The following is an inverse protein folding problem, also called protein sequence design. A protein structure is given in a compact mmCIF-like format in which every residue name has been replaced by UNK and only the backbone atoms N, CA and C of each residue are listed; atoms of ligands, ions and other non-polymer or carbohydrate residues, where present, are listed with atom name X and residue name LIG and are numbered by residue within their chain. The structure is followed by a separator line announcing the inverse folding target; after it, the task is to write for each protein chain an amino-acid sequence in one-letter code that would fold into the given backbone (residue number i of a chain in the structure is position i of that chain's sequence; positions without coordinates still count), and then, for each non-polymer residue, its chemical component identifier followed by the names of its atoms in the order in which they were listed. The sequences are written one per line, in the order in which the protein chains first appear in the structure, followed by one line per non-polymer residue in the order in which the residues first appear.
data_IF_999111664487
#
_entry.id   IF_999111664487
#
_cell.length_a   1.000
_cell.length_b   1.000
_cell.length_c   1.000
_cell.angle_alpha   90.00
_cell.angle_beta   90.00
_cell.angle_gamma   90.00
#
_symmetry.space_group_name_H-M   'P 1'
#
loop_
_entity.id
_entity.type
_entity.pdbx_description
1 polymer ?
#
# COMPACT_ATOMS: atom_id res chain seq x y z
N UNK A 1 37.79 49.80 -10.95
CA UNK A 1 37.77 48.91 -10.41
C UNK A 1 36.51 48.31 -11.18
N UNK A 2 37.05 46.87 -10.92
CA UNK A 2 35.95 45.73 -11.35
C UNK A 2 35.29 44.75 -10.04
N UNK A 3 33.76 45.66 -10.32
CA UNK A 3 32.80 44.91 -9.58
C UNK A 3 32.69 43.05 -10.22
N UNK A 4 33.18 42.42 -8.91
CA UNK A 4 32.81 40.95 -9.14
C UNK A 4 31.71 40.23 -8.75
N UNK A 5 30.09 40.00 -9.44
CA UNK A 5 29.17 40.03 -9.10
C UNK A 5 29.28 38.38 -8.84
N UNK A 6 28.80 37.56 -7.69
CA UNK A 6 29.10 36.73 -7.22
C UNK A 6 27.18 36.32 -7.39
N UNK A 7 26.44 35.17 -8.41
CA UNK A 7 25.53 34.33 -8.65
C UNK A 7 25.49 33.18 -7.65
N UNK A 8 24.86 33.24 -6.71
CA UNK A 8 24.65 32.28 -5.73
C UNK A 8 23.58 31.53 -6.28
N UNK A 9 23.81 30.16 -6.88
CA UNK A 9 22.87 29.24 -7.34
C UNK A 9 22.45 28.64 -6.14
N UNK A 10 20.75 28.68 -5.92
CA UNK A 10 20.43 27.58 -4.91
C UNK A 10 20.00 26.59 -5.87
N UNK A 11 20.59 25.54 -5.15
CA UNK A 11 20.06 24.29 -5.76
C UNK A 11 18.83 23.54 -5.02
N UNK A 12 17.65 23.69 -5.84
CA UNK A 12 15.75 23.11 -5.39
C UNK A 12 16.61 21.59 -5.72
N UNK A 13 16.83 20.55 -4.91
CA UNK A 13 16.42 19.56 -4.95
C UNK A 13 14.91 19.35 -4.94
N UNK A 14 14.48 18.99 -6.67
CA UNK A 14 13.62 18.22 -6.87
C UNK A 14 13.30 16.81 -6.07
N UNK A 15 12.62 16.77 -4.72
CA UNK A 15 12.53 15.60 -4.19
C UNK A 15 11.54 14.47 -5.21
N UNK A 16 11.95 13.48 -5.59
CA UNK A 16 10.79 12.60 -6.02
C UNK A 16 9.79 12.05 -5.42
N UNK A 17 8.60 12.84 -6.12
CA UNK A 17 7.33 12.46 -5.27
C UNK A 17 7.01 11.03 -5.42
N UNK A 18 7.45 10.20 -4.65
CA UNK A 18 6.74 8.42 -4.68
C UNK A 18 5.45 8.89 -4.42
N UNK A 19 4.10 8.22 -5.24
CA UNK A 19 3.20 8.03 -4.29
C UNK A 19 3.35 7.53 -3.19
N UNK A 20 3.07 8.44 -2.17
CA UNK A 20 3.26 7.01 -0.92
C UNK A 20 1.96 6.22 -0.95
N UNK A 21 2.53 5.06 -0.82
CA UNK A 21 1.87 3.79 -0.52
C UNK A 21 1.73 3.49 0.95
N UNK A 22 0.85 3.12 1.42
CA UNK A 22 0.33 2.80 2.78
C UNK A 22 1.58 1.76 3.05
N UNK A 23 2.00 2.33 4.85
CA UNK A 23 3.12 1.42 5.26
C UNK A 23 2.43 0.14 5.55
N UNK A 24 3.32 -1.27 5.61
CA UNK A 24 2.97 -2.81 5.92
C UNK A 24 1.68 -3.04 5.62
N UNK A 25 1.28 -2.52 4.21
CA UNK A 25 -0.14 -2.22 3.59
C UNK A 25 -0.63 -4.08 3.26
N UNK A 26 0.40 -5.15 3.11
CA UNK A 26 0.07 -6.17 3.28
C UNK A 26 0.22 -6.97 4.84
N UNK A 27 0.82 -6.54 5.84
CA UNK A 27 0.89 -7.14 6.89
C UNK A 27 1.68 -8.34 7.11
N UNK A 28 3.10 -7.94 6.68
CA UNK A 28 4.22 -8.97 6.32
C UNK A 28 5.43 -8.39 7.53
N UNK A 29 5.16 -7.48 7.99
CA UNK A 29 6.26 -7.24 8.91
C UNK A 29 5.19 -6.82 10.53
N UNK A 30 5.69 -7.60 11.31
CA UNK A 30 5.16 -7.72 13.05
C UNK A 30 6.18 -7.57 14.01
N UNK A 31 6.43 -7.59 14.80
CA UNK A 31 6.83 -6.73 16.35
C UNK A 31 6.56 -7.34 17.47
N UNK A 32 6.99 -8.32 18.40
CA UNK A 32 6.76 -8.53 19.38
C UNK A 32 6.15 -7.15 20.23
N UNK A 33 5.30 -7.38 20.77
CA UNK A 33 3.94 -6.54 21.40
C UNK A 33 3.60 -7.09 22.99
N UNK A 34 4.13 -7.09 24.68
CA UNK A 34 3.50 -7.51 25.28
C UNK A 34 2.73 -8.86 25.60
N UNK A 35 3.86 -9.87 24.76
CA UNK A 35 3.44 -11.06 24.73
C UNK A 35 2.75 -11.51 23.65
N UNK A 36 1.92 -10.95 23.15
CA UNK A 36 1.72 -11.24 21.43
C UNK A 36 2.22 -10.62 20.38
N UNK A 37 1.70 -9.74 19.13
CA UNK A 37 2.34 -9.25 17.72
C UNK A 37 1.22 -8.23 18.01
N UNK A 38 2.07 -6.67 17.19
CA UNK A 38 2.25 -6.13 16.59
C UNK A 38 2.42 -5.84 15.18
N UNK A 39 1.28 -5.46 14.10
CA UNK A 39 2.14 -5.18 13.07
C UNK A 39 2.69 -3.70 12.42
N UNK A 40 4.07 -3.62 12.25
CA UNK A 40 4.87 -2.70 12.24
C UNK A 40 3.92 -1.19 11.32
N UNK A 41 3.81 -0.28 11.98
CA UNK A 41 3.56 1.33 11.69
C UNK A 41 1.87 1.23 12.17
N UNK A 42 1.39 0.12 12.61
CA UNK A 42 -0.37 -0.23 12.74
C UNK A 42 -0.18 -0.02 14.30
N UNK A 43 -1.50 0.08 14.95
CA UNK A 43 -1.57 0.18 16.22
C UNK A 43 -2.68 -0.29 16.78
N UNK A 44 -3.10 -1.17 18.20
CA UNK A 44 -4.73 -1.77 17.46
C UNK A 44 -5.18 -1.86 19.03
N UNK A 45 -6.16 -2.51 19.39
CA UNK A 45 -6.63 -3.21 20.73
C UNK A 45 -5.81 -4.31 21.40
N UNK A 46 -5.01 -4.80 20.59
CA UNK A 46 -4.01 -5.59 22.12
C UNK A 46 -3.50 -5.09 22.87
N UNK A 47 -3.20 -3.84 22.97
CA UNK A 47 -2.69 -2.90 24.17
C UNK A 47 -3.47 -3.68 25.40
N UNK A 48 -5.04 -3.67 25.24
CA UNK A 48 -5.71 -4.02 26.59
C UNK A 48 -5.62 -5.89 26.61
N UNK A 49 -4.69 -6.38 26.19
CA UNK A 49 -3.74 -7.54 27.21
C UNK A 49 -3.30 -7.43 28.39
N UNK A 50 -2.61 -5.97 28.59
CA UNK A 50 -2.51 -5.06 30.24
C UNK A 50 -3.38 -5.55 30.55
N UNK A 51 -4.69 -5.21 30.51
CA UNK A 51 -5.63 -4.96 31.61
C UNK A 51 -6.52 -6.60 31.72
N UNK A 52 -5.98 -7.36 31.03
CA UNK A 52 -6.28 -9.09 31.05
C UNK A 52 -7.19 -9.14 29.62
N UNK A 53 -7.13 -8.71 28.78
CA UNK A 53 -7.77 -9.09 27.44
C UNK A 53 -7.43 -9.92 26.54
N UNK A 54 -7.95 -11.27 26.18
CA UNK A 54 -7.50 -11.73 24.87
C UNK A 54 -6.70 -10.83 23.60
N UNK A 55 -6.03 -11.21 23.46
CA UNK A 55 -5.36 -10.70 22.25
C UNK A 55 -6.23 -10.61 20.83
N UNK A 56 -6.28 -9.52 20.33
CA UNK A 56 -7.44 -9.46 19.18
C UNK A 56 -7.00 -9.24 17.78
N UNK A 57 -5.61 -9.27 17.75
CA UNK A 57 -5.26 -9.12 16.00
C UNK A 57 -3.58 -9.84 15.82
N UNK A 58 -3.79 -10.85 15.08
CA UNK A 58 -2.30 -11.17 15.69
C UNK A 58 -1.87 -11.49 13.90
N UNK A 59 -0.78 -12.07 13.41
CA UNK A 59 -0.48 -12.43 11.90
C UNK A 59 -0.80 -14.02 11.74
N UNK A 60 -1.10 -14.17 10.71
CA UNK A 60 -1.46 -15.26 9.79
C UNK A 60 -1.27 -15.93 8.69
N UNK A 61 -0.90 -17.25 8.79
CA UNK A 61 -0.49 -17.73 7.95
C UNK A 61 -0.94 -17.67 6.17
N UNK A 62 -2.09 -17.59 6.63
CA UNK A 62 -3.74 -18.22 5.87
C UNK A 62 -4.12 -16.43 5.45
N UNK A 63 -3.33 -16.37 4.39
CA UNK A 63 -2.99 -15.21 3.69
C UNK A 63 -3.29 -14.95 2.34
N UNK A 64 -3.86 -13.56 1.40
CA UNK A 64 -3.84 -13.83 -0.03
C UNK A 64 -2.96 -13.53 -0.42
N UNK A 65 -1.99 -12.82 -0.25
CA UNK A 65 -0.82 -12.59 -0.53
C UNK A 65 0.61 -12.80 0.71
N UNK A 66 1.75 -12.89 -0.33
CA UNK A 66 2.94 -12.97 0.72
C UNK A 66 2.63 -14.24 1.82
N UNK A 67 3.18 -13.84 2.46
CA UNK A 67 3.38 -14.74 3.92
C UNK A 67 2.26 -14.84 4.96
N UNK A 68 2.09 -13.49 5.03
CA UNK A 68 1.22 -13.30 6.32
C UNK A 68 -0.20 -12.44 5.83
N UNK A 69 -0.96 -12.19 6.70
CA UNK A 69 -1.88 -10.94 6.42
C UNK A 69 -2.84 -11.25 8.55
N UNK A 70 -3.56 -10.01 8.32
CA UNK A 70 -3.91 -9.56 9.72
C UNK A 70 -5.07 -10.29 10.13
N UNK A 71 -5.19 -11.22 11.00
CA UNK A 71 -5.71 -11.95 11.53
C UNK A 71 -6.93 -11.19 13.21
N UNK A 72 -7.97 -10.38 12.54
CA UNK A 72 -8.60 -10.06 13.79
C UNK A 72 -9.67 -10.80 14.56
N UNK A 73 -10.04 -10.98 15.59
CA UNK A 73 -10.77 -12.07 16.46
C UNK A 73 -12.13 -10.98 17.69
N UNK A 74 -12.80 -10.87 17.94
CA UNK A 74 -13.34 -10.62 18.87
C UNK A 74 -12.50 -11.06 20.23
N UNK A 75 -12.66 -9.67 21.01
CA UNK A 75 -11.66 -9.19 22.43
C UNK A 75 -12.80 -9.89 23.22
N UNK A 76 -12.09 -10.70 24.51
CA UNK A 76 -12.91 -11.15 25.71
C UNK A 76 -12.16 -10.21 27.04
N UNK A 77 -12.94 -9.52 27.57
CA UNK A 77 -12.23 -9.13 29.22
C UNK A 77 -13.08 -9.72 29.94
N UNK A 78 -12.38 -10.14 31.15
CA UNK A 78 -12.89 -10.34 32.26
C UNK A 78 -12.98 -9.29 33.56
N UNK A 79 -14.08 -8.78 33.17
CA UNK A 79 -14.50 -7.65 34.66
C UNK A 79 -15.20 -8.25 35.79
N UNK A 80 -13.82 -8.68 36.67
CA UNK A 80 -14.66 -9.55 37.99
C UNK A 80 -15.60 -10.81 38.19
N UNK A 81 -15.09 -11.62 36.78
CA UNK A 81 -15.93 -12.89 36.80
C UNK A 81 -17.22 -12.51 35.71
N UNK A 82 -17.40 -11.96 34.84
CA UNK A 82 -17.96 -11.50 33.55
C UNK A 82 -17.36 -10.56 32.52
N UNK A 83 -17.59 -11.88 31.21
CA UNK A 83 -16.79 -11.96 30.14
C UNK A 83 -17.93 -10.88 29.64
N UNK A 84 -17.03 -9.98 29.09
CA UNK A 84 -17.45 -8.61 28.42
C UNK A 84 -16.67 -8.61 26.98
N UNK A 85 -17.48 -8.56 25.72
CA UNK A 85 -16.90 -8.67 24.79
C UNK A 85 -16.23 -7.28 23.52
N UNK A 86 -15.51 -7.43 23.32
CA UNK A 86 -14.96 -6.12 22.44
C UNK A 86 -14.35 -6.56 21.01
N UNK A 87 -14.98 -5.61 19.91
CA UNK A 87 -14.07 -5.51 18.70
C UNK A 87 -12.67 -5.45 18.57
N UNK A 88 -11.57 -6.17 17.71
CA UNK A 88 -10.55 -5.90 17.61
C UNK A 88 -10.33 -4.56 16.67
N UNK A 89 -9.88 -3.42 17.03
CA UNK A 89 -9.63 -2.46 16.51
C UNK A 89 -7.98 -2.14 15.79
N UNK A 90 -7.91 -1.95 14.39
CA UNK A 90 -6.60 -1.12 14.57
C UNK A 90 -6.49 0.01 13.49
N UNK A 91 -5.51 0.76 13.59
CA UNK A 91 -5.39 2.11 13.05
C UNK A 91 -3.70 2.16 12.92
N UNK A 92 -4.21 2.85 12.07
CA UNK A 92 -2.22 3.08 10.73
C UNK A 92 -1.96 3.91 11.85
N UNK A 93 -0.28 4.03 12.14
CA UNK A 93 0.25 4.93 13.13
C UNK A 93 0.05 5.98 14.19
N UNK A 94 -1.15 5.30 14.99
CA UNK A 94 -1.42 5.81 16.12
C UNK A 94 -0.61 5.20 17.26
N UNK A 95 -0.40 6.16 17.84
CA UNK A 95 0.49 6.30 19.50
C UNK A 95 -0.42 6.14 20.78
N UNK A 96 -0.45 4.98 22.07
CA UNK A 96 -1.07 5.06 22.59
C UNK A 96 -1.52 6.48 23.19
N UNK A 97 -0.55 7.28 23.31
CA UNK A 97 0.10 8.29 23.87
C UNK A 97 -0.27 9.38 23.79
N UNK A 98 -0.84 9.93 22.16
CA UNK A 98 -1.00 11.08 21.73
C UNK A 98 -2.41 11.16 20.70
N UNK A 99 -3.35 11.87 20.80
CA UNK A 99 -4.62 11.65 20.14
C UNK A 99 -4.18 11.41 18.55
N UNK A 100 -2.88 11.87 18.12
CA UNK A 100 -2.18 11.36 16.66
C UNK A 100 -2.40 10.23 16.13
N UNK A 101 -3.49 9.82 15.49
CA UNK A 101 -4.27 9.60 14.72
C UNK A 101 -3.64 9.27 13.14
N UNK A 102 -2.53 8.16 12.28
CA UNK A 102 -2.97 8.13 10.98
C UNK A 102 -1.55 9.19 10.52
N UNK A 103 -1.54 8.90 9.34
CA UNK A 103 0.13 9.14 8.73
C UNK A 103 0.38 10.50 7.45
N UNK A 104 1.52 10.72 7.34
CA UNK A 104 1.45 11.83 6.44
C UNK A 104 1.03 11.78 5.01
N UNK A 105 0.65 12.41 4.56
CA UNK A 105 -0.20 12.18 3.44
C UNK A 105 -1.23 13.11 2.54
N UNK A 106 -0.22 13.37 1.38
CA UNK A 106 -0.80 14.39 0.36
C UNK A 106 -1.78 13.91 -1.36
N UNK A 107 -2.05 12.64 -0.96
CA UNK A 107 -2.57 12.43 -1.99
C UNK A 107 -4.31 12.57 -2.20
N UNK A 108 -4.90 12.22 -3.19
CA UNK A 108 -6.37 12.18 -3.31
C UNK A 108 -6.81 11.31 -4.18
N UNK A 109 -6.79 10.10 -3.33
CA UNK A 109 -7.22 8.73 -3.89
C UNK A 109 -8.81 8.39 -4.86
N UNK A 110 -9.08 8.28 -5.58
CA UNK A 110 -10.63 7.77 -5.78
C UNK A 110 -10.70 6.69 -5.20
N UNK A 111 -10.44 5.36 -4.31
CA UNK A 111 -10.79 4.01 -4.03
C UNK A 111 -9.99 3.78 -2.95
N UNK A 112 -10.39 3.05 -2.26
CA UNK A 112 -10.05 2.48 -1.02
C UNK A 112 -10.24 0.75 -1.50
N UNK A 113 -9.08 -0.47 -1.82
CA UNK A 113 -9.14 -1.78 -1.79
C UNK A 113 -8.53 -2.32 -0.70
N UNK A 114 -9.26 -3.64 -0.18
CA UNK A 114 -8.90 -4.57 0.44
C UNK A 114 -9.19 -6.07 0.00
N UNK A 115 -8.29 -7.00 0.21
CA UNK A 115 -8.78 -8.05 0.23
C UNK A 115 -9.07 -8.92 2.06
N UNK A 116 -10.64 -9.22 1.99
CA UNK A 116 -11.33 -9.57 3.36
C UNK A 116 -11.56 -10.70 3.05
N UNK A 117 -11.28 -11.48 3.91
CA UNK A 117 -12.07 -12.53 4.57
C UNK A 117 -12.90 -12.93 5.91
N UNK A 118 -13.88 -12.75 6.04
CA UNK A 118 -15.29 -12.89 7.15
C UNK A 118 -16.07 -13.54 7.36
N UNK A 119 -15.83 -14.26 8.52
CA UNK A 119 -16.64 -15.37 9.88
C UNK A 119 -17.54 -14.58 10.42
N UNK A 120 -18.73 -13.90 10.45
CA UNK A 120 -19.25 -13.41 11.62
C UNK A 120 -19.75 -14.06 12.40
N UNK A 121 -19.68 -14.14 13.91
CA UNK A 121 -20.62 -14.56 14.80
C UNK A 121 -22.26 -14.07 14.44
N UNK A 122 -22.83 -14.89 14.00
CA UNK A 122 -24.14 -14.27 13.56
C UNK A 122 -24.30 -13.28 12.51
N UNK A 123 -25.14 -12.48 12.98
CA UNK A 123 -25.30 -11.18 11.61
C UNK A 123 -24.79 -10.03 12.35
N UNK A 124 -23.10 -10.28 11.74
CA UNK A 124 -22.48 -9.16 12.26
C UNK A 124 -21.81 -8.75 11.10
N UNK A 125 -20.98 -7.24 11.05
CA UNK A 125 -20.55 -6.44 9.94
C UNK A 125 -19.23 -5.80 10.35
N UNK A 126 -18.03 -6.18 9.52
CA UNK A 126 -17.03 -5.29 9.69
C UNK A 126 -16.83 -4.30 9.33
N UNK A 127 -15.84 -3.21 9.98
CA UNK A 127 -15.82 -2.02 9.11
C UNK A 127 -14.23 -1.80 8.45
N UNK A 128 -13.87 -1.18 7.40
CA UNK A 128 -12.80 -0.65 6.93
C UNK A 128 -13.13 0.71 6.84
N UNK A 129 -12.64 2.07 7.22
CA UNK A 129 -12.62 3.01 7.44
C UNK A 129 -11.05 3.98 6.98
N UNK A 130 -10.93 4.45 6.01
CA UNK A 130 -10.21 5.70 6.06
C UNK A 130 -10.45 7.35 5.66
N UNK A 131 -9.87 8.35 6.32
CA UNK A 131 -10.42 9.64 6.72
C UNK A 131 -9.17 10.29 6.04
N UNK A 132 -9.23 11.39 4.87
CA UNK A 132 -8.41 12.16 4.49
C UNK A 132 -8.47 13.87 4.91
N UNK A 133 -7.72 14.32 5.87
CA UNK A 133 -7.38 15.22 6.81
C UNK A 133 -6.84 16.61 6.24
N UNK A 134 -7.03 17.72 7.06
CA UNK A 134 -5.86 19.07 6.62
C UNK A 134 -6.31 19.60 8.10
N UNK A 135 -4.80 19.96 8.78
CA UNK A 135 -4.55 20.81 9.62
C UNK A 135 -5.02 22.49 9.44
N UNK A 136 -5.95 23.30 9.81
CA UNK A 136 -5.97 24.41 9.47
C UNK A 136 -5.23 25.52 10.72
N UNK A 137 -4.02 25.78 10.41
CA UNK A 137 -3.11 26.65 11.68
C UNK A 137 -4.29 27.75 11.95
N UNK A 138 -4.88 28.15 11.21
CA UNK A 138 -5.59 29.57 11.18
C UNK A 138 -6.89 29.51 12.59
N UNK A 139 -6.99 28.41 11.87
CA UNK A 139 -8.60 27.95 12.98
C UNK A 139 -8.30 26.82 14.53
N UNK A 140 -6.69 26.39 14.02
CA UNK A 140 -6.22 25.45 14.62
C UNK A 140 -7.37 24.02 15.28
N UNK A 141 -7.86 23.82 13.99
CA UNK A 141 -8.87 22.69 13.56
C UNK A 141 -8.28 22.35 12.24
N UNK A 142 -8.83 20.57 12.33
CA UNK A 142 -8.54 19.49 11.25
C UNK A 142 -10.24 19.42 10.74
N UNK A 143 -10.25 19.93 9.80
CA UNK A 143 -11.71 19.62 8.24
C UNK A 143 -11.19 18.24 7.91
N UNK A 144 -12.32 17.91 7.56
CA UNK A 144 -12.11 16.11 6.72
C UNK A 144 -12.33 16.96 5.18
N UNK A 145 -11.37 16.07 4.21
CA UNK A 145 -11.12 16.68 3.41
C UNK A 145 -12.19 15.19 1.95
N UNK A 146 -12.00 14.35 2.85
CA UNK A 146 -12.16 13.12 2.13
C UNK A 146 -12.42 12.14 3.09
N UNK A 147 -13.91 11.20 2.83
CA UNK A 147 -13.77 9.96 3.84
C UNK A 147 -13.94 8.86 2.76
N UNK A 148 -13.60 6.95 2.93
CA UNK A 148 -14.08 6.40 2.35
C UNK A 148 -14.28 5.48 3.75
N UNK A 149 -15.67 4.86 3.61
CA UNK A 149 -16.20 3.87 4.41
C UNK A 149 -16.84 2.51 4.01
N UNK A 150 -16.50 1.49 4.37
CA UNK A 150 -17.51 0.28 4.24
C UNK A 150 -17.71 -0.76 5.12
N UNK A 151 -19.07 -0.59 5.54
CA UNK A 151 -19.04 -1.64 6.38
C UNK A 151 -19.85 -3.31 5.49
N UNK A 152 -18.94 -4.25 5.89
CA UNK A 152 -19.16 -5.38 5.07
C UNK A 152 -19.71 -6.14 5.46
N UNK A 153 -20.49 -7.63 4.74
CA UNK A 153 -21.11 -8.47 5.15
C UNK A 153 -20.84 -10.06 4.47
N UNK A 154 -19.76 -9.49 3.47
CA UNK A 154 -19.23 -10.90 2.80
C UNK A 154 -18.40 -12.11 3.68
N UNK A 155 -19.41 -13.06 3.90
CA UNK A 155 -19.49 -14.14 4.64
C UNK A 155 -18.90 -15.19 3.70
N UNK A 156 -17.51 -15.81 4.51
CA UNK A 156 -17.33 -17.05 3.64
C UNK A 156 -15.52 -17.08 4.08
N UNK A 157 -15.06 -18.33 3.75
CA UNK A 157 -13.84 -18.94 4.04
C UNK A 157 -12.91 -18.52 3.18
N UNK A 158 -13.09 -17.50 2.19
CA UNK A 158 -12.13 -17.37 0.64
C UNK A 158 -11.86 -15.99 0.88
N UNK A 159 -10.86 -15.40 0.25
CA UNK A 159 -11.17 -13.90 0.39
C UNK A 159 -11.67 -13.26 -0.85
N UNK A 160 -12.10 -12.39 -0.43
CA UNK A 160 -12.98 -11.30 -1.45
C UNK A 160 -12.56 -9.95 -1.60
N UNK A 161 -12.42 -9.59 -2.83
CA UNK A 161 -11.39 -8.19 -3.14
C UNK A 161 -12.97 -7.32 -3.02
N UNK A 162 -12.62 -6.28 -1.93
CA UNK A 162 -13.57 -4.92 -2.06
C UNK A 162 -13.07 -3.97 -2.30
N UNK A 163 -13.79 -3.04 -2.97
CA UNK A 163 -13.67 -2.05 -3.09
C UNK A 163 -14.54 -0.29 -3.33
N UNK A 164 -13.97 0.26 -2.51
CA UNK A 164 -15.67 1.40 -2.13
C UNK A 164 -14.64 3.08 -2.31
N UNK A 165 -14.90 3.75 -3.07
CA UNK A 165 -14.60 4.94 -3.52
C UNK A 165 -14.60 6.06 -2.24
N UNK A 166 -13.40 7.07 -2.14
CA UNK A 166 -13.58 8.30 -1.37
C UNK A 166 -14.69 9.74 -1.82
N UNK A 167 -15.30 9.53 -0.64
CA UNK A 167 -16.66 10.64 -1.21
C UNK A 167 -15.53 12.11 -0.39
N UNK A 168 -15.47 13.43 -1.42
CA UNK A 168 -15.02 14.68 -1.28
C UNK A 168 -15.80 15.45 -0.97
N UNK A 169 -15.47 16.45 0.50
CA UNK A 169 -16.12 17.56 0.98
C UNK A 169 -15.52 18.57 0.55
N UNK A 170 -14.49 19.02 0.40
CA UNK A 170 -13.21 19.66 0.37
C UNK A 170 -12.14 19.39 -1.05
N UNK A 171 -11.84 20.69 -2.02
CA UNK A 171 -11.14 20.59 -2.70
C UNK A 171 -9.44 20.60 -2.27
N UNK A 172 -9.45 21.11 -1.48
CA UNK A 172 -8.22 21.33 -0.70
C UNK A 172 -7.05 19.97 -0.30
N UNK A 173 -5.61 19.95 -0.77
CA UNK A 173 -5.02 19.43 -0.44
C UNK A 173 -4.44 18.36 0.88
N UNK A 174 -5.13 17.38 1.00
CA UNK A 174 -4.96 17.14 2.73
C UNK A 174 -3.53 16.64 2.73
N UNK A 175 -3.08 16.90 4.25
CA UNK A 175 -1.63 16.36 5.04
C UNK A 175 -1.65 15.14 5.93
N UNK A 176 -2.93 14.68 5.99
CA UNK A 176 -3.64 13.51 6.50
C UNK A 176 -3.72 12.32 6.39
N UNK A 177 -3.61 11.05 6.33
CA UNK A 177 -4.53 10.30 6.28
C UNK A 177 -4.57 9.10 7.17
N UNK A 178 -5.60 9.04 8.24
CA UNK A 178 -6.19 8.13 8.56
C UNK A 178 -7.04 6.77 8.78
N UNK A 179 -6.46 5.75 8.97
CA UNK A 179 -7.25 4.40 8.33
C UNK A 179 -7.48 3.30 9.26
N UNK A 180 -8.85 2.80 9.95
CA UNK A 180 -9.20 2.07 11.04
C UNK A 180 -9.80 0.73 10.22
N UNK A 181 -9.24 -0.37 10.57
CA UNK A 181 -9.99 -1.84 10.42
C UNK A 181 -10.55 -2.39 12.04
N UNK A 182 -12.53 -2.53 11.75
CA UNK A 182 -12.94 -2.99 13.17
C UNK A 182 -12.93 -4.63 12.47
N UNK A 183 -13.17 -5.44 13.73
CA UNK A 183 -13.79 -6.50 13.20
C UNK A 183 -15.33 -6.45 13.05
N UNK A 184 -16.12 -5.59 13.77
CA UNK A 184 -17.64 -5.68 14.50
C UNK A 184 -17.61 -3.76 13.64
N UNK A 185 -18.60 -3.44 13.47
CA UNK A 185 -19.21 -2.00 13.57
C UNK A 185 -19.65 -1.26 14.60
N UNK A 186 -19.50 -2.07 16.44
CA UNK A 186 -20.05 -2.02 17.69
C UNK A 186 -21.53 -2.45 17.58
N UNK A 187 -21.77 -2.99 18.30
CA UNK A 187 -22.99 -3.24 19.62
C UNK A 187 -23.97 -3.89 18.39
N UNK A 188 -24.33 -5.27 19.26
CA UNK A 188 -23.45 -6.55 19.50
C UNK A 188 -22.40 -6.91 19.36
N UNK A 189 -21.54 -6.37 20.04
CA UNK A 189 -20.18 -7.32 19.78
C UNK A 189 -20.58 -8.82 19.33
N UNK A 190 -19.97 -9.71 19.18
CA UNK A 190 -20.98 -11.12 18.55
C UNK A 190 -18.94 -12.05 19.18
N UNK A 191 -19.16 -12.70 19.33
CA UNK A 191 -18.39 -13.51 19.83
C UNK A 191 -18.11 -14.39 18.95
N UNK A 192 -16.94 -15.33 18.43
CA UNK A 192 -16.16 -15.86 17.25
C UNK A 192 -16.61 -15.18 15.63
N UNK A 193 -16.56 -14.01 16.15
CA UNK A 193 -16.57 -12.80 14.94
C UNK A 193 -14.77 -12.98 14.63
N UNK A 194 -14.42 -13.39 13.30
CA UNK A 194 -13.09 -12.99 12.92
C UNK A 194 -13.32 -12.60 11.25
N UNK A 195 -12.11 -11.93 11.03
CA UNK A 195 -12.10 -10.78 10.35
C UNK A 195 -10.64 -11.03 9.35
N UNK A 196 -10.43 -11.81 8.20
CA UNK A 196 -9.50 -11.15 7.72
C UNK A 196 -8.96 -10.44 6.74
N UNK A 197 -7.89 -9.48 6.87
CA UNK A 197 -7.59 -8.18 6.27
C UNK A 197 -6.66 -8.51 5.80
N UNK A 198 -5.86 -8.39 4.53
CA UNK A 198 -4.89 -8.22 3.70
C UNK A 198 -5.00 -7.55 1.90
N UNK A 199 -4.02 -6.94 1.58
CA UNK A 199 -3.29 -6.01 0.55
C UNK A 199 -4.05 -4.86 0.42
N UNK A 200 -4.05 -3.93 1.29
CA UNK A 200 -4.51 -2.41 1.42
C UNK A 200 -4.05 -1.80 0.48
N UNK A 201 -4.79 -1.21 -0.39
CA UNK A 201 -4.16 -0.22 -1.71
C UNK A 201 -5.23 1.00 -1.71
N UNK A 202 -4.31 2.45 -1.97
CA UNK A 202 -5.08 3.53 -2.45
C UNK A 202 -4.85 3.72 -3.66
N UNK A 203 -5.90 3.43 -4.36
CA UNK A 203 -6.35 3.62 -5.87
C UNK A 203 -6.22 4.92 -6.14
N UNK A 204 -5.21 5.80 -6.68
CA UNK A 204 -5.17 6.95 -6.98
C UNK A 204 -5.59 6.99 -8.83
N UNK A 205 -6.91 7.97 -8.94
CA UNK A 205 -6.82 8.75 -10.46
C UNK A 205 -5.25 9.41 -10.62
N UNK A 206 -4.91 9.20 -11.91
CA UNK A 206 -3.85 10.37 -11.90
C UNK A 206 -4.21 11.46 -11.98
N UNK A 207 -4.91 12.45 -11.53
CA UNK A 207 -5.21 13.96 -11.85
C UNK A 207 -5.25 14.73 -10.81
N UNK A 208 -4.33 14.47 -10.10
CA UNK A 208 -3.11 16.09 -9.31
C UNK A 208 -2.80 16.23 -10.20
N UNK A 209 -3.00 17.60 -10.50
CA UNK A 209 -2.13 18.50 -11.16
C UNK A 209 -0.77 19.11 -11.05
N UNK A 210 -0.20 17.35 -11.76
CA UNK A 210 1.48 17.19 -12.15
C UNK A 210 1.18 17.70 -13.61
N UNK A 211 2.57 19.14 -14.18
CA UNK A 211 2.74 18.87 -15.50
C UNK A 211 2.51 17.29 -16.19
N UNK A 212 1.94 17.13 -16.85
CA UNK A 212 1.27 15.81 -17.55
C UNK A 212 2.61 14.89 -17.35
N UNK A 213 3.04 13.91 -16.62
CA UNK A 213 3.77 12.91 -16.64
C UNK A 213 2.99 12.11 -17.76
N UNK A 214 3.51 12.37 -19.17
CA UNK A 214 3.47 11.79 -20.17
C UNK A 214 4.21 9.95 -19.48
N UNK A 215 3.52 9.63 -19.47
CA UNK A 215 3.98 8.15 -18.67
C UNK A 215 5.26 7.87 -19.89
N UNK A 216 6.03 8.16 -19.57
CA UNK A 216 7.68 7.83 -20.99
C UNK A 216 7.42 6.32 -21.63
N UNK A 217 6.96 6.69 -22.60
CA UNK A 217 6.37 5.33 -23.17
C UNK A 217 7.47 4.56 -23.30
N UNK A 218 7.92 3.56 -22.76
CA UNK A 218 8.91 2.29 -23.31
C UNK A 218 8.44 1.10 -24.01
N UNK A 219 8.93 1.22 -25.14
CA UNK A 219 8.10 0.23 -26.22
C UNK A 219 9.30 -0.74 -26.39
N UNK A 220 8.53 -2.49 -26.13
CA UNK A 220 9.57 -3.11 -25.93
C UNK A 220 9.03 -4.03 -27.11
N UNK A 221 9.63 -4.26 -28.18
CA UNK A 221 9.15 -4.78 -29.44
C UNK A 221 10.29 -5.46 -30.20
N UNK A 222 9.55 -6.72 -31.20
CA UNK A 222 8.35 -7.09 -30.84
C UNK A 222 7.92 -8.45 -29.84
N UNK A 223 7.10 -8.62 -29.36
CA UNK A 223 6.65 -9.46 -28.33
C UNK A 223 5.48 -9.99 -29.14
N UNK A 224 5.53 -11.61 -28.91
CA UNK A 224 6.69 -12.61 -29.24
C UNK A 224 8.24 -11.73 -30.09
N UNK A 225 9.28 -12.28 -29.49
CA UNK A 225 10.39 -12.13 -30.10
C UNK A 225 10.38 -12.89 -30.92
N UNK A 226 11.52 -13.04 -32.04
CA UNK A 226 12.19 -14.96 -32.64
C UNK A 226 13.79 -14.18 -32.15
N UNK A 227 14.90 -13.05 -32.87
CA UNK A 227 16.03 -13.18 -32.72
C UNK A 227 16.12 -11.88 -31.51
N UNK A 228 15.42 -11.01 -31.74
CA UNK A 228 15.93 -9.69 -31.72
C UNK A 228 14.32 -8.96 -30.94
N UNK A 229 14.76 -8.01 -29.59
CA UNK A 229 13.54 -7.41 -28.85
C UNK A 229 14.69 -5.57 -29.13
N UNK A 230 14.08 -4.77 -29.32
CA UNK A 230 14.21 -3.49 -29.32
C UNK A 230 13.00 -3.09 -28.26
N UNK A 231 13.89 -1.72 -27.51
CA UNK A 231 13.43 -1.11 -26.30
C UNK A 231 13.70 0.16 -26.75
N UNK A 232 12.47 0.88 -26.99
CA UNK A 232 12.63 2.56 -26.61
C UNK A 232 12.38 2.93 -25.98
N UNK A 233 12.60 4.30 -25.52
CA UNK A 233 12.49 5.01 -24.09
C UNK A 233 12.68 6.35 -24.60
N UNK A 234 11.90 7.35 -24.22
CA UNK A 234 11.85 8.60 -24.17
C UNK A 234 13.13 8.91 -23.09
N UNK A 235 13.65 8.33 -21.79
CA UNK A 235 14.29 8.34 -21.02
C UNK A 235 16.04 7.37 -21.26
N UNK A 236 16.96 8.31 -21.37
CA UNK A 236 18.01 7.36 -21.41
C UNK A 236 17.79 5.88 -20.76
N UNK A 237 18.19 5.07 -21.25
CA UNK A 237 17.96 3.68 -20.40
C UNK A 237 19.31 3.69 -19.80
N UNK A 238 19.80 3.04 -18.21
CA UNK A 238 20.47 2.98 -17.58
C UNK A 238 21.37 1.57 -17.56
N UNK A 239 20.19 0.60 -17.18
CA UNK A 239 20.13 -0.94 -17.67
C UNK A 239 19.49 -1.59 -17.81
N UNK A 240 19.36 -2.34 -18.96
CA UNK A 240 18.29 -3.15 -19.72
C UNK A 240 18.95 -4.81 -19.23
N UNK A 241 18.24 -5.66 -18.44
CA UNK A 241 18.44 -7.33 -18.05
C UNK A 241 16.84 -8.21 -18.33
N UNK A 242 17.35 -9.26 -19.04
CA UNK A 242 16.76 -10.38 -19.31
C UNK A 242 16.44 -11.30 -18.63
N UNK A 243 15.54 -11.84 -17.89
CA UNK A 243 16.03 -12.67 -16.66
C UNK A 243 14.50 -13.93 -17.32
N UNK A 244 14.97 -15.12 -16.54
CA UNK A 244 14.20 -16.48 -16.53
C UNK A 244 13.30 -15.99 -15.27
N UNK A 245 12.37 -17.28 -15.29
CA UNK A 245 11.35 -17.19 -14.25
C UNK A 245 11.52 -17.61 -13.06
N UNK A 246 13.11 -17.83 -12.70
CA UNK A 246 13.38 -18.28 -11.79
C UNK A 246 13.95 -16.79 -10.90
N UNK A 247 14.49 -15.55 -11.74
CA UNK A 247 14.93 -14.27 -12.01
C UNK A 247 16.33 -14.65 -11.89
N UNK A 248 16.54 -15.16 -12.71
CA UNK A 248 18.30 -15.75 -13.02
C UNK A 248 18.36 -14.91 -14.13
N UNK A 249 19.60 -13.69 -14.02
CA UNK A 249 19.98 -12.83 -15.08
C UNK A 249 20.42 -13.69 -16.18
N UNK A 250 20.11 -13.49 -17.30
CA UNK A 250 20.30 -14.34 -18.63
C UNK A 250 21.29 -13.58 -19.81
N UNK A 251 20.69 -12.06 -19.89
CA UNK A 251 21.07 -10.97 -20.44
C UNK A 251 21.12 -9.61 -19.66
N UNK A 252 22.24 -8.64 -20.08
CA UNK A 252 22.58 -7.68 -19.14
C UNK A 252 23.38 -6.56 -20.17
N UNK A 253 22.90 -5.58 -19.95
CA UNK A 253 22.95 -4.39 -20.97
C UNK A 253 23.17 -3.28 -20.35
N UNK A 254 24.33 -2.36 -20.04
CA UNK A 254 24.80 -1.41 -19.46
C UNK A 254 24.81 0.08 -19.99
N UNK A 255 24.16 0.85 -19.96
CA UNK A 255 23.81 2.40 -20.37
C UNK A 255 23.55 2.44 -22.07
N UNK A 256 22.81 1.67 -22.37
CA UNK A 256 22.14 1.63 -24.09
C UNK A 256 21.90 3.13 -24.17
N UNK A 257 21.75 3.84 -23.83
CA UNK A 257 21.45 5.44 -24.23
C UNK A 257 19.63 5.08 -24.48
N UNK A 258 19.35 5.96 -25.18
CA UNK A 258 17.71 6.13 -25.46
C UNK A 258 17.03 4.92 -26.40
N UNK A 259 17.51 4.03 -26.70
CA UNK A 259 17.51 3.05 -27.43
C UNK A 259 18.42 1.64 -27.48
N UNK A 260 17.58 0.32 -27.06
CA UNK A 260 18.52 -0.75 -27.04
C UNK A 260 17.70 -1.89 -27.62
N UNK A 261 19.04 -2.27 -28.09
CA UNK A 261 18.80 -3.85 -28.94
C UNK A 261 19.15 -4.69 -28.21
N UNK A 262 18.47 -6.10 -27.81
CA UNK A 262 18.67 -7.24 -27.10
C UNK A 262 18.72 -8.33 -28.07
N UNK A 263 19.87 -8.70 -28.21
CA UNK A 263 19.61 -10.49 -29.26
C UNK A 263 19.52 -11.26 -28.24
N UNK A 264 18.67 -12.12 -28.72
CA UNK A 264 17.87 -13.12 -28.31
C UNK A 264 18.67 -14.81 -29.25
N UNK A 265 19.21 -14.40 -29.89
CA UNK A 265 19.06 -15.44 -30.66
C UNK A 265 19.80 -16.82 -29.75
N UNK A 266 20.60 -16.27 -28.85
CA UNK A 266 21.12 -17.78 -28.13
C UNK A 266 20.01 -18.30 -27.20
N UNK A 267 19.45 -18.02 -27.04
CA UNK A 267 17.97 -18.22 -26.07
C UNK A 267 17.01 -19.06 -26.47
N UNK A 268 16.90 -20.59 -25.99
CA UNK A 268 15.81 -20.89 -26.13
C UNK A 268 14.48 -20.77 -26.36
N UNK A 269 13.61 -20.89 -27.07
CA UNK A 269 12.19 -20.58 -27.04
C UNK A 269 11.67 -20.74 -25.44
N UNK A 270 10.56 -19.47 -25.31
CA UNK A 270 10.57 -19.38 -24.00
C UNK A 270 10.23 -18.37 -23.25
N UNK A 271 9.26 -17.48 -22.22
CA UNK A 271 9.41 -16.85 -21.69
C UNK A 271 10.03 -16.47 -20.75
N UNK A 272 10.40 -14.85 -21.09
CA UNK A 272 11.72 -14.53 -20.06
C UNK A 272 10.74 -13.29 -19.42
N UNK A 273 11.50 -12.54 -18.57
CA UNK A 273 10.93 -10.96 -17.70
C UNK A 273 12.08 -9.85 -18.30
N UNK A 274 11.99 -8.77 -19.26
CA UNK A 274 12.41 -8.27 -19.28
C UNK A 274 12.33 -7.02 -18.02
N UNK A 275 13.46 -6.52 -17.86
CA UNK A 275 13.77 -5.34 -16.77
C UNK A 275 14.38 -4.57 -17.25
N UNK A 276 13.80 -3.28 -17.15
CA UNK A 276 14.30 -1.94 -17.75
C UNK A 276 14.15 -0.62 -17.11
N UNK A 277 15.95 -0.42 -16.60
CA UNK A 277 16.10 0.81 -15.65
C UNK A 277 16.40 1.98 -16.55
N UNK A 278 15.92 3.13 -16.00
CA UNK A 278 16.22 4.57 -16.55
C UNK A 278 17.79 5.05 -16.33
N UNK A 279 18.27 6.30 -16.20
CA UNK A 279 18.95 7.39 -15.92
C UNK A 279 18.30 8.27 -14.47
N UNK A 280 17.05 8.42 -14.98
CA UNK A 280 15.92 8.90 -13.94
C UNK A 280 15.67 8.10 -12.59
N UNK A 281 15.68 6.82 -12.52
CA UNK A 281 15.78 5.48 -11.62
C UNK A 281 13.97 4.87 -12.03
N UNK A 282 13.89 5.62 -12.73
CA UNK A 282 12.75 4.46 -13.29
C UNK A 282 12.86 3.11 -13.82
N UNK A 283 11.76 2.40 -13.16
CA UNK A 283 12.21 0.85 -13.26
C UNK A 283 10.88 0.27 -13.96
N UNK A 284 11.14 -0.35 -15.39
CA UNK A 284 9.71 -0.88 -15.97
C UNK A 284 10.09 -2.39 -16.04
N UNK A 285 9.16 -3.44 -16.45
CA UNK A 285 8.89 -4.71 -16.30
C UNK A 285 8.09 -5.38 -17.39
N UNK A 286 8.29 -5.73 -18.38
CA UNK A 286 7.91 -6.58 -19.46
C UNK A 286 7.69 -8.18 -19.68
N UNK A 287 6.90 -9.01 -19.59
CA UNK A 287 7.14 -10.48 -19.79
C UNK A 287 7.48 -10.49 -21.22
N UNK A 288 8.40 -10.84 -21.94
CA UNK A 288 8.95 -11.56 -23.49
C UNK A 288 8.87 -13.05 -23.24
N UNK A 289 7.95 -13.10 -24.65
CA UNK A 289 8.14 -14.42 -25.26
C UNK A 289 9.15 -14.66 -26.43
N UNK A 290 9.95 -15.43 -26.29
CA UNK A 290 10.53 -16.22 -27.53
C UNK A 290 9.88 -17.48 -28.24
N UNK A 291 10.16 -17.16 -29.26
CA UNK A 291 9.65 -17.88 -30.60
C UNK A 291 10.81 -19.16 -31.07
#
# INVERSE_FOLDING_TARGET
MKQILFSATVLFTAGTLSAQQLPNNGFEDWHPFYGTEAPDYWTGTNQMVIAGATPGIDPTTDAHSGNYAARFSTIVLDLLGEEVLYPSVMYINSTPETDDEGTPFTGRPDSLVAWVKYLPGGQNQFLIRADLLKYNPATQQVDLIGTAGYMGVETGNTYTRIAFPFTYSSAETPDTLTLMIASSTFEPTLANTVLFVDDLILVTNGLATAPELTAASIEIAPNPASDMLTIRCEKALSVVELVDLSGKTLLKVIDPGADAQINLSELAAGTFICRVFTTDGSVYQERIVKQ
#
